data_IF_685922039704
#
_entry.id   IF_685922039704
#
_cell.length_a   1.000
_cell.length_b   1.000
_cell.length_c   1.000
_cell.angle_alpha   90.00
_cell.angle_beta   90.00
_cell.angle_gamma   90.00
#
_symmetry.space_group_name_H-M   'P 1'
#
loop_
_entity.id
_entity.type
_entity.pdbx_description
1 polymer ?
#
# COMPACT_ATOMS: atom_id res chain seq x y z
N UNK A 1 31.78 -39.44 12.54
CA UNK A 1 31.17 -38.30 13.01
C UNK A 1 31.97 -36.89 12.52
N UNK A 2 31.10 -35.96 12.33
CA UNK A 2 31.48 -34.17 12.42
C UNK A 2 32.58 -34.07 10.78
N UNK A 3 31.85 -32.95 9.62
CA UNK A 3 31.11 -32.19 9.99
C UNK A 3 30.61 -32.34 7.84
N UNK A 4 29.42 -32.26 8.03
CA UNK A 4 28.12 -31.87 6.95
C UNK A 4 26.95 -31.36 7.37
N UNK A 5 27.42 -29.84 8.62
CA UNK A 5 26.11 -29.41 8.14
C UNK A 5 27.28 -27.80 8.32
N UNK A 6 27.25 -27.20 6.79
CA UNK A 6 27.49 -25.64 6.44
C UNK A 6 26.66 -25.39 5.68
N UNK A 7 26.44 -26.10 4.73
CA UNK A 7 25.98 -25.35 2.91
C UNK A 7 24.75 -24.80 2.53
N UNK A 8 23.86 -25.58 3.53
CA UNK A 8 22.17 -25.35 3.48
C UNK A 8 21.66 -23.96 3.72
N UNK A 9 22.83 -23.17 4.81
CA UNK A 9 22.57 -21.95 5.56
C UNK A 9 22.49 -20.47 4.76
N UNK A 10 23.57 -20.63 3.80
CA UNK A 10 23.98 -19.68 2.94
C UNK A 10 23.18 -19.17 1.64
N UNK A 11 22.24 -19.75 1.00
CA UNK A 11 21.22 -19.28 -0.16
C UNK A 11 19.60 -18.92 0.47
N UNK A 12 19.69 -19.00 2.41
CA UNK A 12 18.45 -18.59 2.73
C UNK A 12 18.43 -17.16 2.74
N UNK A 13 19.77 -16.69 2.41
CA UNK A 13 19.69 -14.73 2.91
C UNK A 13 19.63 -13.61 2.04
N UNK A 14 19.87 -13.71 0.75
CA UNK A 14 19.69 -13.38 -0.57
C UNK A 14 18.32 -13.55 -0.49
N UNK A 15 17.44 -14.28 -0.67
CA UNK A 15 15.62 -14.57 -0.99
C UNK A 15 15.23 -13.47 0.20
N UNK A 16 15.84 -13.16 1.36
CA UNK A 16 15.08 -12.66 2.44
C UNK A 16 14.81 -11.11 2.22
N UNK A 17 15.80 -10.48 1.36
CA UNK A 17 15.95 -8.91 1.39
C UNK A 17 14.76 -8.23 0.43
N UNK A 18 14.59 -8.49 -0.48
CA UNK A 18 13.18 -8.07 -1.18
C UNK A 18 12.29 -8.77 -1.23
N UNK A 19 11.47 -9.88 -0.17
CA UNK A 19 10.96 -10.23 0.40
C UNK A 19 10.49 -9.49 1.42
N UNK A 20 11.67 -8.96 2.35
CA UNK A 20 11.50 -8.25 3.97
C UNK A 20 11.03 -6.62 3.68
N UNK A 21 11.33 -5.63 2.70
CA UNK A 21 10.57 -4.79 2.74
C UNK A 21 9.22 -4.72 2.05
N UNK A 22 8.89 -5.49 1.29
CA UNK A 22 7.30 -5.73 0.87
C UNK A 22 6.77 -6.23 2.53
N UNK A 23 7.34 -6.60 3.03
CA UNK A 23 6.76 -7.47 4.51
C UNK A 23 6.45 -6.59 5.74
N UNK A 24 7.90 -5.66 5.57
CA UNK A 24 7.57 -4.60 6.35
C UNK A 24 6.47 -3.62 6.29
N UNK A 25 6.45 -3.09 4.85
CA UNK A 25 5.65 -2.34 4.84
C UNK A 25 4.26 -2.50 4.60
N UNK A 26 4.12 -3.37 4.53
CA UNK A 26 2.60 -4.60 4.44
C UNK A 26 2.41 -4.43 6.55
N UNK A 27 3.25 -4.68 7.21
CA UNK A 27 3.18 -5.11 8.21
C UNK A 27 2.69 -4.07 8.86
N UNK A 28 3.65 -2.46 8.48
CA UNK A 28 3.49 -0.97 8.90
C UNK A 28 1.53 -0.79 8.37
N UNK A 29 1.36 -1.25 7.58
CA UNK A 29 0.20 -0.91 7.17
C UNK A 29 -1.19 -1.74 8.08
N UNK A 30 -0.83 -3.07 8.66
CA UNK A 30 -1.64 -3.92 8.99
C UNK A 30 -2.02 -3.61 10.38
N UNK A 31 -0.55 -2.58 10.93
CA UNK A 31 -0.39 -2.40 11.96
C UNK A 31 -1.15 -1.19 12.13
N UNK A 32 -1.53 0.43 11.49
CA UNK A 32 -1.88 1.39 11.11
C UNK A 32 -3.18 0.95 11.31
N UNK A 33 -3.98 0.15 10.25
CA UNK A 33 -5.26 -0.03 9.79
C UNK A 33 -5.43 -0.65 11.68
N UNK A 34 -5.17 -1.70 11.88
CA UNK A 34 -5.71 -1.44 13.19
C UNK A 34 -5.76 -0.72 14.52
N UNK A 35 -4.73 0.81 14.57
CA UNK A 35 -5.20 1.50 15.34
C UNK A 35 -6.05 2.37 15.12
N UNK A 36 -6.06 2.71 13.13
CA UNK A 36 -7.56 3.67 13.11
C UNK A 36 -8.48 2.83 12.76
N UNK A 37 -8.76 1.22 13.54
CA UNK A 37 -10.25 0.61 13.43
C UNK A 37 -11.14 1.38 14.07
N UNK A 38 -12.11 1.28 13.53
CA UNK A 38 -13.28 2.55 14.32
C UNK A 38 -13.73 4.16 14.31
N UNK A 39 -12.32 4.36 13.39
CA UNK A 39 -12.12 6.23 12.95
C UNK A 39 -12.74 6.08 11.82
N UNK A 40 -12.94 7.92 11.64
CA UNK A 40 -14.27 8.19 10.46
C UNK A 40 -12.76 8.58 9.21
N UNK A 41 -13.42 8.67 8.10
CA UNK A 41 -12.66 9.52 6.75
C UNK A 41 -12.83 10.85 7.12
N UNK A 42 -11.12 11.25 7.14
CA UNK A 42 -10.71 12.59 7.54
C UNK A 42 -10.43 13.63 6.81
N UNK A 43 -11.15 13.31 5.22
CA UNK A 43 -11.35 13.97 3.63
C UNK A 43 -12.71 13.30 3.43
N UNK A 44 -13.80 14.39 2.60
CA UNK A 44 -14.52 14.07 2.14
C UNK A 44 -14.89 15.11 0.91
N UNK A 45 -15.15 16.13 1.39
CA UNK A 45 -15.64 17.30 0.58
C UNK A 45 -14.46 18.18 0.51
N UNK A 46 -14.37 19.24 -0.54
CA UNK A 46 -13.47 20.37 -0.34
C UNK A 46 -13.68 20.99 -1.55
N UNK A 47 -14.06 22.69 -1.17
CA UNK A 47 -14.07 24.14 -2.55
C UNK A 47 -13.10 24.82 -2.50
N UNK A 48 -11.72 23.91 -2.29
CA UNK A 48 -10.49 24.61 -2.30
C UNK A 48 -9.91 24.57 -3.67
N UNK A 49 -9.52 25.81 -3.58
CA UNK A 49 -9.17 26.24 -5.47
C UNK A 49 -7.26 25.81 -5.64
N UNK A 50 -7.12 25.75 -4.80
CA UNK A 50 -4.79 25.25 -4.11
C UNK A 50 -5.32 23.92 -4.22
N UNK A 51 -5.51 23.14 -5.23
CA UNK A 51 -5.70 21.92 -6.21
C UNK A 51 -3.93 21.60 -6.70
N UNK A 52 -3.23 20.68 -6.64
CA UNK A 52 -2.15 20.02 -7.49
C UNK A 52 -2.65 18.58 -7.63
N UNK A 53 -1.98 18.06 -8.68
CA UNK A 53 -1.73 16.85 -9.22
C UNK A 53 -0.37 16.24 -8.72
N UNK A 54 -0.16 15.13 -7.77
CA UNK A 54 0.95 14.94 -7.01
C UNK A 54 0.88 13.28 -6.77
N UNK A 55 2.23 12.81 -6.45
CA UNK A 55 1.98 11.32 -6.60
C UNK A 55 1.65 10.74 -4.87
N UNK A 56 1.04 10.08 -4.46
CA UNK A 56 1.00 9.98 -3.55
C UNK A 56 1.07 8.10 -2.77
N UNK A 57 1.11 7.96 -1.53
CA UNK A 57 1.25 6.71 -1.29
C UNK A 57 -0.08 5.64 -1.78
N UNK A 58 -0.62 6.26 -2.28
CA UNK A 58 -2.02 5.16 -3.24
C UNK A 58 -1.97 5.94 -4.83
N UNK A 59 -1.42 5.03 -5.40
CA UNK A 59 -0.98 5.40 -6.94
C UNK A 59 -2.62 5.74 -7.70
N UNK A 60 -3.40 5.49 -7.19
CA UNK A 60 -4.88 5.82 -7.41
C UNK A 60 -5.06 6.88 -6.93
N UNK A 61 -4.40 7.92 -6.20
CA UNK A 61 -4.87 9.06 -5.82
C UNK A 61 -3.66 9.99 -6.21
N UNK A 62 -3.85 11.11 -7.37
CA UNK A 62 -2.78 12.04 -7.55
C UNK A 62 -3.38 13.51 -6.64
N UNK A 63 -4.92 13.74 -7.26
CA UNK A 63 -5.16 15.10 -6.96
C UNK A 63 -5.20 15.18 -5.50
N UNK A 64 -4.28 16.90 -4.89
CA UNK A 64 -3.75 16.99 -3.78
C UNK A 64 -4.69 18.59 -3.22
N UNK A 65 -4.94 18.80 -2.48
CA UNK A 65 -4.82 20.19 -1.51
C UNK A 65 -3.18 20.74 -1.09
N UNK A 66 -2.64 21.61 -1.79
CA UNK A 66 -1.51 22.34 -1.79
C UNK A 66 -1.36 23.36 -0.74
N UNK A 67 -0.54 23.26 0.57
CA UNK A 67 -0.51 24.95 0.85
C UNK A 67 1.13 24.86 1.45
N UNK A 68 1.62 26.16 1.31
CA UNK A 68 3.22 26.40 1.78
C UNK A 68 3.22 28.10 2.38
N UNK A 69 4.41 27.46 3.44
CA UNK A 69 4.86 29.06 4.17
C UNK A 69 5.57 29.50 3.42
N UNK A 70 4.81 30.83 2.30
CA UNK A 70 4.84 31.69 1.45
C UNK A 70 4.94 32.64 2.58
N UNK A 71 3.87 33.26 2.01
CA UNK A 71 3.57 34.88 2.69
C UNK A 71 2.53 34.91 3.59
N UNK A 72 1.57 33.56 4.22
CA UNK A 72 1.03 33.23 5.24
C UNK A 72 -0.09 32.94 4.59
N UNK A 73 -0.98 33.49 2.99
CA UNK A 73 -2.29 33.33 2.51
C UNK A 73 -3.00 31.86 1.94
N UNK A 74 -1.76 30.99 1.89
CA UNK A 74 -2.26 30.24 1.21
C UNK A 74 -2.47 28.69 2.09
N UNK A 75 -3.59 28.77 2.13
CA UNK A 75 -4.58 27.82 2.83
C UNK A 75 -5.63 26.71 1.94
N UNK A 76 -5.30 26.11 2.35
CA UNK A 76 -6.17 24.87 1.85
C UNK A 76 -7.78 24.41 3.24
N UNK A 77 -8.55 23.95 2.85
CA UNK A 77 -9.84 23.56 3.84
C UNK A 77 -10.33 22.24 2.73
N UNK A 78 -10.94 21.76 3.84
CA UNK A 78 -11.86 20.64 4.26
C UNK A 78 -12.88 19.85 4.83
N UNK A 79 -13.77 18.90 4.46
CA UNK A 79 -14.60 18.72 5.25
C UNK A 79 -14.14 17.25 5.57
N UNK A 80 -14.60 16.69 6.75
CA UNK A 80 -14.21 15.22 7.37
C UNK A 80 -15.76 14.55 7.07
N UNK A 81 -16.05 13.21 7.20
CA UNK A 81 -16.95 11.98 7.30
C UNK A 81 -17.85 13.27 8.00
N UNK A 82 -18.96 13.18 8.21
CA UNK A 82 -20.00 13.54 9.11
C UNK A 82 -19.93 12.15 10.75
N UNK A 83 -19.76 12.92 11.63
CA UNK A 83 -20.28 12.14 13.00
C UNK A 83 -22.11 11.24 12.76
N UNK A 84 -22.28 10.23 12.90
CA UNK A 84 -23.52 10.02 13.25
C UNK A 84 -24.47 10.40 14.37
N UNK A 85 -25.58 10.64 13.82
CA UNK A 85 -26.56 11.38 15.03
C UNK A 85 -26.15 10.94 16.22
N UNK A 86 -26.43 9.66 16.77
CA UNK A 86 -26.47 8.81 17.71
C UNK A 86 -24.43 8.31 18.53
N UNK A 87 -23.69 9.42 18.01
CA UNK A 87 -22.64 9.67 18.31
C UNK A 87 -22.69 9.76 19.80
N UNK A 88 -22.26 8.66 20.56
CA UNK A 88 -22.13 8.41 22.20
C UNK A 88 -20.61 8.58 23.05
N UNK A 89 -19.55 8.42 22.01
CA UNK A 89 -18.50 8.37 22.41
C UNK A 89 -17.55 10.06 22.93
N UNK A 90 -16.28 9.62 23.68
CA UNK A 90 -16.01 10.82 24.26
C UNK A 90 -14.95 11.67 23.13
N UNK A 91 -14.89 11.19 22.22
CA UNK A 91 -14.46 11.67 20.39
C UNK A 91 -14.45 10.69 19.79
N UNK A 92 -13.99 11.53 18.48
CA UNK A 92 -13.65 10.55 17.24
C UNK A 92 -12.31 10.27 16.59
N UNK A 93 -11.52 9.76 15.91
CA UNK A 93 -10.67 9.49 15.59
C UNK A 93 -10.94 9.88 13.89
N UNK A 94 -10.75 10.72 13.21
CA UNK A 94 -10.38 10.93 11.84
C UNK A 94 -8.71 10.61 11.37
N UNK A 95 -8.88 10.00 9.81
CA UNK A 95 -7.82 9.95 8.93
C UNK A 95 -7.80 10.48 7.74
N UNK A 96 -6.20 11.23 7.27
CA UNK A 96 -6.51 11.20 5.98
C UNK A 96 -5.31 10.99 5.21
N UNK A 97 -4.99 11.52 4.39
CA UNK A 97 -3.60 11.05 3.16
C UNK A 97 -3.10 11.94 3.15
N UNK A 98 -1.75 12.03 3.49
CA UNK A 98 -0.95 13.10 3.60
C UNK A 98 0.36 13.29 2.69
N UNK A 99 1.14 14.39 2.74
CA UNK A 99 2.72 14.38 2.21
C UNK A 99 2.85 15.75 2.61
N UNK A 100 4.76 15.68 3.52
CA UNK A 100 4.97 16.65 4.05
C UNK A 100 6.22 16.71 3.73
N UNK A 101 7.08 18.09 3.17
CA UNK A 101 8.24 18.19 2.67
C UNK A 101 9.20 17.80 3.74
N UNK A 102 10.49 17.13 3.80
CA UNK A 102 11.17 17.34 4.46
C UNK A 102 12.54 18.13 4.11
N UNK A 103 12.48 19.20 4.88
CA UNK A 103 13.38 20.84 4.94
C UNK A 103 14.27 20.39 6.03
N UNK A 104 15.48 21.09 5.86
CA UNK A 104 16.18 21.87 6.89
C UNK A 104 15.95 22.91 7.65
N UNK A 105 15.18 23.32 7.04
CA UNK A 105 14.41 24.84 7.80
C UNK A 105 13.57 24.61 8.56
N UNK A 106 13.06 24.84 9.54
CA UNK A 106 11.81 24.16 10.25
C UNK A 106 10.53 25.36 9.75
N UNK A 107 9.73 25.07 8.85
CA UNK A 107 8.58 26.42 9.41
C UNK A 107 7.11 25.79 9.75
N UNK A 108 6.51 26.64 10.31
CA UNK A 108 4.76 26.14 10.71
C UNK A 108 3.59 26.36 10.25
N UNK A 109 3.24 25.36 10.40
CA UNK A 109 1.31 24.81 9.84
C UNK A 109 0.60 25.21 10.86
N UNK A 110 -0.07 26.08 10.98
CA UNK A 110 -1.62 26.41 11.60
C UNK A 110 -2.48 24.93 11.06
N UNK A 111 -3.45 24.29 12.48
CA UNK A 111 -4.75 23.54 12.01
C UNK A 111 -5.33 24.22 12.54
N UNK A 112 -6.85 24.58 11.69
CA UNK A 112 -7.66 24.72 12.45
C UNK A 112 -9.28 23.73 12.72
N UNK A 113 -9.70 23.56 13.48
CA UNK A 113 -11.45 22.97 13.13
C UNK A 113 -11.89 23.59 13.68
N UNK A 114 -13.31 23.90 12.49
CA UNK A 114 -14.61 24.99 13.01
C UNK A 114 -13.76 25.77 13.07
N UNK A 115 -13.19 26.64 11.83
CA UNK A 115 -12.27 28.31 12.17
C UNK A 115 -11.63 27.90 13.62
N UNK A 116 -11.14 27.37 14.61
CA UNK A 116 -10.58 27.65 16.10
C UNK A 116 -9.19 26.88 15.62
N UNK A 117 -7.76 27.83 15.54
CA UNK A 117 -6.78 27.04 15.44
C UNK A 117 -6.91 26.49 16.75
N UNK A 118 -6.39 25.07 16.59
CA UNK A 118 -5.62 23.87 17.34
C UNK A 118 -4.62 23.54 17.42
N UNK A 119 -4.15 23.53 16.58
CA UNK A 119 -2.86 23.32 16.13
C UNK A 119 -1.67 24.11 15.61
N UNK A 120 -0.52 23.72 16.25
CA UNK A 120 1.20 24.24 14.87
C UNK A 120 2.00 23.25 15.18
N UNK A 121 1.70 22.68 14.04
CA UNK A 121 3.00 21.82 13.77
C UNK A 121 4.19 22.13 12.98
N UNK A 122 5.54 22.06 13.46
CA UNK A 122 6.87 22.47 12.31
C UNK A 122 6.90 21.79 11.01
N UNK A 123 7.19 22.24 10.35
CA UNK A 123 8.05 21.11 9.35
C UNK A 123 9.12 20.94 9.78
N UNK A 124 10.14 19.85 9.10
CA UNK A 124 11.31 19.14 9.61
C UNK A 124 11.41 17.60 9.07
N UNK A 125 12.90 17.09 9.36
CA UNK A 125 13.26 15.91 9.67
C UNK A 125 12.95 14.75 10.55
N UNK A 126 11.06 15.36 11.02
CA UNK A 126 10.90 14.29 11.93
C UNK A 126 9.67 13.70 10.62
N UNK A 127 9.51 12.56 10.40
CA UNK A 127 8.83 11.28 9.79
C UNK A 127 7.90 11.05 10.70
N UNK A 128 7.37 11.05 11.90
CA UNK A 128 6.57 10.62 12.53
C UNK A 128 6.72 11.72 13.99
N UNK A 129 5.26 12.10 14.71
CA UNK A 129 4.84 12.96 15.33
C UNK A 129 3.47 12.98 16.13
N UNK A 130 3.04 13.58 17.03
CA UNK A 130 2.15 13.29 17.88
C UNK A 130 1.84 15.20 18.32
N UNK A 131 0.81 15.88 18.70
CA UNK A 131 0.90 16.53 19.42
C UNK A 131 -0.60 16.47 20.25
N UNK A 132 -0.70 17.26 21.12
CA UNK A 132 -1.81 17.21 22.64
C UNK A 132 -2.14 18.64 22.37
N UNK A 133 -3.71 19.30 22.08
CA UNK A 133 -3.81 20.61 22.77
C UNK A 133 -4.33 20.25 23.95
N UNK A 134 -4.40 21.38 24.90
CA UNK A 134 -5.12 21.58 26.24
C UNK A 134 -6.53 20.93 26.29
N UNK A 135 -7.36 21.31 25.24
CA UNK A 135 -8.78 21.32 25.34
C UNK A 135 -8.85 19.20 24.67
N UNK A 136 -8.02 18.60 25.12
CA UNK A 136 -8.13 16.85 24.78
C UNK A 136 -7.59 16.38 23.46
N UNK A 137 -7.80 17.69 22.19
CA UNK A 137 -7.82 16.78 20.71
C UNK A 137 -5.88 16.35 20.53
N UNK A 138 -6.09 15.48 19.83
CA UNK A 138 -4.27 14.78 19.80
C UNK A 138 -4.57 15.17 17.85
N UNK A 139 -3.33 15.27 17.24
CA UNK A 139 -2.83 15.37 16.06
C UNK A 139 -1.61 14.57 15.60
N UNK A 140 -1.64 13.71 15.17
CA UNK A 140 -0.26 13.06 14.82
C UNK A 140 -0.47 12.74 13.63
N UNK A 141 1.32 12.58 12.69
CA UNK A 141 1.37 12.27 11.44
C UNK A 141 2.64 11.07 11.49
N UNK A 142 1.88 9.74 10.74
CA UNK A 142 3.14 9.05 10.24
C UNK A 142 3.35 8.37 8.83
N UNK A 143 4.63 8.97 8.95
CA UNK A 143 4.96 8.82 7.38
C UNK A 143 5.23 7.08 7.38
N UNK A 144 4.77 6.73 5.92
CA UNK A 144 5.01 5.22 5.28
C UNK A 144 5.89 5.12 4.53
N UNK A 145 6.22 5.99 3.63
CA UNK A 145 7.12 5.67 2.74
C UNK A 145 7.95 7.81 2.42
N UNK A 146 8.94 7.81 1.43
CA UNK A 146 9.53 8.78 1.37
C UNK A 146 9.20 8.83 -0.55
N UNK A 147 9.72 9.51 -0.98
CA UNK A 147 10.11 10.18 -2.63
C UNK A 147 11.21 9.90 -2.90
N UNK A 148 11.56 9.96 -3.80
CA UNK A 148 12.70 10.42 -4.81
C UNK A 148 13.74 11.59 -3.61
N UNK A 149 12.97 12.66 -3.53
CA UNK A 149 13.53 13.84 -3.15
C UNK A 149 13.62 13.99 -1.06
N UNK A 150 13.03 12.55 -0.53
CA UNK A 150 12.92 12.37 0.81
C UNK A 150 12.26 13.17 0.96
N UNK A 151 10.75 13.25 0.32
CA UNK A 151 9.47 14.10 1.10
C UNK A 151 8.38 12.96 1.63
N UNK A 152 8.11 12.60 2.65
CA UNK A 152 7.09 12.19 3.56
C UNK A 152 6.29 11.84 2.79
N UNK A 153 5.83 10.54 2.60
CA UNK A 153 4.34 10.56 2.45
C UNK A 153 3.85 9.01 3.63
N UNK A 154 2.27 9.56 3.72
CA UNK A 154 2.23 9.53 5.34
C UNK A 154 0.75 9.45 5.24
N UNK A 155 -0.33 9.41 6.75
CA UNK A 155 -1.24 9.36 7.23
C UNK A 155 -0.84 10.41 8.16
N UNK A 156 -2.23 11.67 8.15
CA UNK A 156 -2.81 12.40 9.38
C UNK A 156 -3.67 11.35 10.11
N UNK A 157 -3.76 11.70 11.33
CA UNK A 157 -4.80 11.02 12.37
C UNK A 157 -5.17 12.27 13.26
N UNK A 158 -6.41 12.89 13.51
CA UNK A 158 -6.96 13.37 14.27
C UNK A 158 -7.64 12.85 15.45
N UNK A 159 -7.47 12.88 16.42
CA UNK A 159 -8.29 12.66 17.96
C UNK A 159 -9.47 14.48 17.96
N UNK A 160 -10.33 14.55 17.67
CA UNK A 160 -11.38 15.54 18.31
C UNK A 160 -12.24 15.07 19.54
N UNK A 161 -11.11 15.65 20.77
CA UNK A 161 -13.27 14.87 21.79
C UNK A 161 -14.20 16.02 21.22
N UNK A 162 -15.33 15.40 22.21
CA UNK A 162 -16.86 15.72 21.82
C UNK A 162 -16.95 17.28 22.16
N UNK A 163 -16.32 17.92 22.95
CA UNK A 163 -16.68 19.30 23.02
C UNK A 163 -15.96 19.73 21.18
N UNK A 164 -15.27 19.39 20.35
CA UNK A 164 -15.34 19.41 19.16
C UNK A 164 -16.19 19.15 18.27
N UNK A 165 -17.34 18.11 18.34
CA UNK A 165 -18.09 17.57 17.65
C UNK A 165 -19.29 18.17 17.25
N UNK A 166 -20.02 17.69 16.55
CA UNK A 166 -21.50 18.32 16.50
C UNK A 166 -22.44 17.10 15.87
N UNK A 167 -22.83 16.14 16.32
CA UNK A 167 -23.72 15.32 15.85
C UNK A 167 -24.11 15.41 14.57
N UNK A 168 -24.27 14.37 13.98
CA UNK A 168 -24.51 14.74 11.92
C UNK A 168 -23.92 15.46 11.37
N UNK A 169 -22.85 16.20 11.74
CA UNK A 169 -21.85 17.00 11.22
C UNK A 169 -20.69 16.70 10.94
N UNK A 170 -19.31 16.99 9.78
CA UNK A 170 -18.27 16.69 9.32
C UNK A 170 -17.56 18.03 10.47
N UNK A 171 -16.52 17.99 10.44
CA UNK A 171 -15.34 18.95 11.08
C UNK A 171 -14.77 19.25 9.73
N UNK A 172 -15.03 20.89 9.86
CA UNK A 172 -14.63 21.70 9.06
C UNK A 172 -12.74 21.43 9.64
N UNK A 173 -11.87 21.42 8.68
CA UNK A 173 -10.83 21.45 8.62
C UNK A 173 -9.58 22.25 8.01
N UNK A 174 -8.66 23.15 8.58
CA UNK A 174 -8.10 24.19 7.70
C UNK A 174 -6.92 24.10 7.88
N UNK A 175 -5.65 24.53 7.25
CA UNK A 175 -4.20 24.18 7.63
C UNK A 175 -3.56 25.75 6.47
N UNK A 176 -2.92 25.89 6.93
CA UNK A 176 -1.83 27.67 6.29
C UNK A 176 -0.51 27.46 7.13
N UNK A 177 0.16 27.25 5.66
CA UNK A 177 1.31 27.73 6.31
C UNK A 177 1.89 29.36 6.28
N UNK A 178 3.05 29.22 8.04
CA UNK A 178 3.71 30.68 7.85
C UNK A 178 4.41 31.40 6.97
N UNK A 179 3.87 32.56 7.56
CA UNK A 179 4.20 33.56 6.51
C UNK A 179 6.20 33.40 6.50
N UNK A 180 7.29 32.78 6.35
CA UNK A 180 8.39 32.25 6.39
C UNK A 180 9.32 32.00 5.21
N UNK A 181 8.74 32.50 4.02
CA UNK A 181 9.67 33.21 3.20
C UNK A 181 9.72 31.76 2.08
N UNK A 182 8.95 30.72 3.02
CA UNK A 182 9.52 29.29 2.38
C UNK A 182 8.82 28.90 1.18
N UNK A 183 9.52 27.62 0.27
CA UNK A 183 8.31 26.87 -0.56
C UNK A 183 8.44 25.33 0.30
N UNK A 184 8.26 25.37 1.53
CA UNK A 184 8.37 24.03 2.23
C UNK A 184 6.65 23.91 2.35
N UNK A 185 5.96 22.73 2.06
CA UNK A 185 5.10 22.12 1.46
C UNK A 185 4.04 21.13 2.52
N UNK A 186 2.71 21.23 2.43
CA UNK A 186 2.25 20.09 2.94
C UNK A 186 0.95 19.90 1.75
N UNK A 187 0.66 18.60 1.40
CA UNK A 187 -0.34 18.30 0.71
C UNK A 187 -1.21 17.70 1.11
N UNK A 188 -2.80 17.19 1.51
CA UNK A 188 -3.75 16.73 1.86
C UNK A 188 -4.25 16.41 0.53
N UNK A 189 -4.48 14.83 0.15
CA UNK A 189 -4.76 14.14 -0.83
C UNK A 189 -6.29 13.74 -0.69
N UNK A 190 -6.95 14.12 -1.83
CA UNK A 190 -8.42 13.94 -2.40
C UNK A 190 -9.02 12.28 -2.01
N UNK A 191 -8.84 11.84 -0.86
CA UNK A 191 -9.58 10.68 -0.45
C UNK A 191 -10.32 10.28 0.70
N UNK A 192 -11.22 10.05 0.21
CA UNK A 192 -12.26 9.77 1.25
C UNK A 192 -12.68 8.43 1.21
N UNK A 193 -11.82 7.40 1.35
CA UNK A 193 -12.11 6.06 1.62
C UNK A 193 -10.74 5.09 1.99
N UNK A 194 -9.85 5.82 2.76
CA UNK A 194 -8.45 5.93 3.45
C UNK A 194 -9.17 4.15 4.01
N UNK A 195 -10.12 3.88 5.01
CA UNK A 195 -10.28 3.00 5.75
C UNK A 195 -10.26 1.55 4.80
N UNK A 196 -11.19 2.00 4.41
CA UNK A 196 -12.15 0.91 3.34
C UNK A 196 -10.98 0.24 2.35
N UNK A 197 -10.28 1.18 2.05
CA UNK A 197 -9.12 0.82 1.13
C UNK A 197 -8.02 0.07 1.90
N UNK A 198 -7.73 0.40 3.27
CA UNK A 198 -6.93 -0.37 3.98
C UNK A 198 -7.01 -1.74 4.06
N UNK A 199 -8.20 -1.91 4.25
CA UNK A 199 -9.06 -2.70 4.85
C UNK A 199 -8.96 -4.04 3.65
N UNK A 200 -9.26 -3.52 2.29
CA UNK A 200 -9.21 -4.47 1.64
C UNK A 200 -8.08 -4.31 0.98
N UNK A 201 -6.99 -3.35 1.11
CA UNK A 201 -5.24 -3.61 1.14
C UNK A 201 -4.57 -5.09 1.58
N UNK A 202 -5.58 -5.40 3.15
CA UNK A 202 -4.91 -6.32 3.68
C UNK A 202 -5.44 -7.71 3.53
N UNK A 203 -6.99 -7.57 2.32
CA UNK A 203 -7.38 -8.79 2.64
C UNK A 203 -7.00 -9.28 1.09
N UNK A 204 -6.52 -8.55 0.10
CA UNK A 204 -6.53 -8.74 -1.78
C UNK A 204 -4.02 -9.16 -1.08
N UNK A 205 -3.43 -7.95 -0.43
CA UNK A 205 -1.80 -7.45 -0.86
C UNK A 205 -1.68 -8.75 0.13
N UNK A 206 -0.44 -9.61 -0.31
CA UNK A 206 -0.06 -10.40 0.01
C UNK A 206 1.61 -10.90 -1.11
N UNK A 207 2.41 -11.62 -0.04
CA UNK A 207 3.63 -12.04 -0.57
C UNK A 207 3.52 -13.37 -0.56
N UNK A 208 3.70 -14.47 -1.52
CA UNK A 208 4.47 -16.06 -1.44
C UNK A 208 6.05 -16.41 -1.82
N UNK A 209 6.08 -16.99 -1.18
CA UNK A 209 7.51 -17.81 -1.43
C UNK A 209 7.28 -19.01 -1.91
N UNK A 210 7.60 -19.67 -2.87
CA UNK A 210 7.42 -21.42 -3.31
C UNK A 210 8.50 -22.06 -3.78
N UNK A 211 9.20 -22.93 -2.91
CA UNK A 211 10.00 -23.33 -3.18
C UNK A 211 9.47 -25.06 -3.29
N UNK A 212 10.01 -25.69 -4.59
CA UNK A 212 9.97 -27.17 -4.96
C UNK A 212 11.05 -27.31 -5.42
N UNK A 213 11.24 -29.12 -4.71
CA UNK A 213 12.14 -29.65 -4.60
C UNK A 213 11.83 -30.94 -5.60
N UNK A 214 12.73 -31.05 -6.70
CA UNK A 214 12.35 -32.84 -7.02
C UNK A 214 13.34 -33.64 -6.23
N UNK A 215 12.74 -34.82 -5.75
CA UNK A 215 13.23 -36.20 -5.36
C UNK A 215 12.62 -37.31 -5.76
N UNK A 216 13.63 -38.16 -6.71
CA UNK A 216 12.96 -39.60 -6.86
C UNK A 216 11.33 -39.59 -7.88
N UNK A 217 11.05 -38.44 -8.52
CA UNK A 217 9.84 -38.39 -9.63
C UNK A 217 8.41 -37.65 -8.48
N UNK A 218 9.25 -37.33 -6.95
CA UNK A 218 7.56 -36.81 -6.46
C UNK A 218 8.26 -35.14 -6.52
N UNK A 219 7.71 -34.14 -6.07
CA UNK A 219 8.03 -32.88 -6.40
C UNK A 219 7.52 -32.30 -4.71
N UNK A 220 8.29 -32.03 -3.75
CA UNK A 220 8.35 -31.58 -2.42
C UNK A 220 7.83 -29.84 -2.48
N UNK A 221 6.99 -29.17 -2.14
CA UNK A 221 6.28 -28.31 -2.41
C UNK A 221 6.44 -27.53 -0.95
N UNK A 222 6.59 -25.98 -0.38
CA UNK A 222 6.97 -25.35 0.54
C UNK A 222 6.89 -23.93 0.26
N UNK A 223 5.38 -23.96 0.87
CA UNK A 223 4.99 -22.47 0.51
C UNK A 223 5.19 -21.36 1.89
N UNK A 224 5.86 -20.50 1.77
CA UNK A 224 6.25 -19.54 2.72
C UNK A 224 5.50 -18.01 2.53
N UNK A 225 4.48 -17.81 3.61
CA UNK A 225 3.95 -16.94 3.60
C UNK A 225 3.73 -15.63 4.63
N UNK A 226 3.26 -14.50 4.89
CA UNK A 226 3.35 -13.43 5.62
C UNK A 226 2.18 -14.38 7.27
N UNK A 227 3.21 -13.97 8.40
CA UNK A 227 2.79 -14.37 9.43
C UNK A 227 1.18 -14.57 9.62
N UNK A 228 0.42 -13.21 9.42
CA UNK A 228 -1.25 -12.97 9.53
C UNK A 228 -1.64 -13.99 8.46
N UNK A 229 -1.28 -14.96 7.34
CA UNK A 229 -2.31 -15.51 7.04
C UNK A 229 -2.02 -17.32 7.51
N UNK A 230 -1.49 -17.32 8.94
CA UNK A 230 -2.00 -18.37 9.80
C UNK A 230 -3.18 -18.84 10.06
N UNK A 231 -3.50 -20.16 9.96
CA UNK A 231 -4.67 -20.55 9.84
C UNK A 231 -5.38 -20.60 8.20
N UNK A 232 -5.37 -19.73 7.37
CA UNK A 232 -5.64 -19.75 6.15
C UNK A 232 -5.34 -20.75 5.04
N UNK A 233 -6.49 -21.47 4.25
CA UNK A 233 -6.56 -22.60 3.59
C UNK A 233 -6.25 -22.07 2.00
N UNK A 234 -5.19 -22.18 1.77
CA UNK A 234 -4.89 -22.47 0.10
C UNK A 234 -5.05 -23.55 -0.66
N UNK A 235 -5.69 -23.23 -1.95
CA UNK A 235 -5.69 -24.18 -2.74
C UNK A 235 -4.60 -24.07 -3.76
N UNK A 236 -4.49 -25.25 -4.70
CA UNK A 236 -3.34 -25.32 -5.51
C UNK A 236 -3.92 -26.61 -6.53
N UNK A 237 -3.65 -26.32 -8.15
CA UNK A 237 -3.78 -27.15 -9.12
C UNK A 237 -2.34 -27.49 -9.93
N UNK A 238 -1.99 -28.03 -10.00
CA UNK A 238 -0.76 -28.90 -11.01
C UNK A 238 -1.16 -29.56 -12.22
N UNK A 239 -1.25 -28.90 -13.47
CA UNK A 239 -1.84 -30.18 -14.53
C UNK A 239 -3.23 -30.83 -13.83
N UNK A 240 -3.47 -31.96 -14.01
CA UNK A 240 -4.72 -32.64 -12.79
C UNK A 240 -4.43 -32.65 -11.75
N UNK A 241 -3.73 -32.45 -10.92
CA UNK A 241 -3.61 -32.54 -9.72
C UNK A 241 -4.04 -31.60 -8.72
N UNK A 242 -5.07 -31.50 -8.13
CA UNK A 242 -5.39 -30.32 -6.64
C UNK A 242 -5.85 -30.61 -6.27
N UNK A 243 -5.88 -29.58 -5.03
CA UNK A 243 -5.63 -29.73 -3.28
C UNK A 243 -5.56 -28.67 -2.72
N UNK A 244 -5.59 -28.80 -1.50
CA UNK A 244 -5.50 -27.65 -0.48
C UNK A 244 -4.91 -27.53 0.39
N UNK A 245 -4.46 -26.62 0.94
CA UNK A 245 -3.35 -27.02 2.22
C UNK A 245 -3.02 -25.80 3.33
N UNK A 246 -2.99 -25.41 4.85
CA UNK A 246 -3.10 -25.11 5.84
C UNK A 246 -2.24 -24.58 5.53
N UNK A 247 -2.04 -23.11 5.60
CA UNK A 247 -0.88 -22.07 6.25
C UNK A 247 -0.83 -22.88 7.82
N UNK A 248 0.11 -22.95 8.35
CA UNK A 248 0.81 -23.03 9.72
C UNK A 248 1.74 -22.16 10.13
N UNK A 249 2.10 -20.84 11.36
CA UNK A 249 2.54 -19.92 12.10
C UNK A 249 3.54 -20.68 12.09
N UNK A 250 4.56 -20.20 11.59
CA UNK A 250 6.07 -20.26 12.32
C UNK A 250 7.05 -18.86 12.58
N UNK A 251 7.49 -18.58 13.56
CA UNK A 251 7.73 -17.22 13.93
C UNK A 251 7.20 -16.19 13.13
N UNK A 252 7.41 -15.31 12.53
CA UNK A 252 7.38 -14.31 11.68
C UNK A 252 5.91 -14.25 10.45
N UNK A 253 6.59 -15.89 9.99
CA UNK A 253 6.08 -16.32 8.54
C UNK A 253 4.65 -17.44 8.86
N UNK A 254 4.15 -17.41 7.69
CA UNK A 254 3.66 -18.88 7.64
C UNK A 254 3.66 -19.67 6.61
N UNK A 255 3.77 -20.56 7.45
CA UNK A 255 4.38 -22.15 6.18
C UNK A 255 2.95 -23.26 5.67
N UNK A 256 3.22 -23.68 4.70
CA UNK A 256 2.26 -25.10 3.93
C UNK A 256 3.67 -25.69 3.24
N UNK A 257 3.53 -27.43 3.40
CA UNK A 257 3.98 -28.15 2.65
C UNK A 257 3.31 -29.02 2.19
N UNK A 258 3.36 -29.81 0.84
CA UNK A 258 2.50 -30.56 0.65
C UNK A 258 3.31 -31.43 -1.01
N UNK A 259 3.03 -32.49 -1.62
CA UNK A 259 3.46 -33.47 -2.05
C UNK A 259 2.77 -33.32 -3.85
N UNK A 260 3.72 -33.56 -5.03
CA UNK A 260 2.82 -33.13 -6.28
C UNK A 260 3.96 -34.65 -6.89
N UNK A 261 2.96 -35.57 -7.60
CA UNK A 261 3.37 -36.58 -8.45
C UNK A 261 3.90 -36.34 -9.72
N UNK A 262 4.41 -36.54 -10.24
CA UNK A 262 5.09 -36.58 -11.72
C UNK A 262 5.84 -35.34 -11.88
N UNK A 263 6.22 -35.42 -12.97
CA UNK A 263 6.98 -34.20 -14.15
C UNK A 263 6.36 -32.97 -13.88
N UNK A 264 6.44 -32.12 -13.43
CA UNK A 264 5.81 -30.69 -13.51
C UNK A 264 6.20 -29.43 -14.28
N UNK A 265 7.81 -30.16 -14.66
CA UNK A 265 8.07 -28.86 -15.82
C UNK A 265 7.29 -28.66 -16.93
N UNK A 266 6.48 -29.50 -17.57
CA UNK A 266 5.54 -28.84 -18.39
C UNK A 266 4.27 -28.58 -18.08
N UNK A 267 3.52 -28.41 -16.99
CA UNK A 267 2.60 -27.91 -16.27
C UNK A 267 2.19 -27.12 -15.71
N UNK A 268 1.57 -26.38 -15.81
CA UNK A 268 0.57 -25.27 -15.36
C UNK A 268 0.45 -25.42 -13.55
N UNK A 269 1.24 -24.34 -12.87
CA UNK A 269 1.19 -24.59 -11.52
C UNK A 269 0.27 -23.50 -11.32
N UNK A 270 -0.40 -23.35 -10.32
CA UNK A 270 -1.25 -22.00 -9.27
C UNK A 270 -1.16 -22.62 -8.03
N UNK A 271 -1.53 -21.33 -7.02
CA UNK A 271 -1.94 -21.16 -5.95
C UNK A 271 -2.90 -20.47 -6.01
N UNK A 272 -4.05 -20.76 -5.09
CA UNK A 272 -4.60 -19.16 -4.87
C UNK A 272 -5.55 -19.51 -3.37
N UNK A 273 -6.33 -18.04 -3.00
CA UNK A 273 -6.80 -18.52 -1.79
C UNK A 273 -8.45 -18.54 -2.25
N UNK A 274 -9.22 -17.42 -1.15
CA UNK A 274 -10.85 -17.66 -1.33
C UNK A 274 -10.76 -16.12 -2.47
N UNK A 275 -9.81 -15.39 -2.59
CA UNK A 275 -10.12 -14.22 -3.28
C UNK A 275 -9.32 -14.36 -4.64
N UNK A 276 -8.71 -14.72 -5.41
CA UNK A 276 -7.88 -15.25 -6.42
C UNK A 276 -6.62 -16.05 -6.26
N UNK A 277 -5.91 -16.29 -7.60
CA UNK A 277 -4.96 -16.86 -7.68
C UNK A 277 -3.89 -15.44 -6.98
N UNK A 278 -2.87 -16.63 -6.28
CA UNK A 278 -1.87 -15.70 -5.51
C UNK A 278 -0.35 -16.43 -6.06
N UNK A 279 -0.49 -17.18 -7.33
CA UNK A 279 0.65 -17.74 -7.88
C UNK A 279 0.06 -18.35 -9.32
N UNK A 280 0.58 -18.05 -9.85
CA UNK A 280 0.29 -18.77 -11.72
C UNK A 280 1.64 -18.89 -12.21
N UNK A 281 2.05 -20.10 -12.65
CA UNK A 281 3.15 -20.26 -13.48
C UNK A 281 2.47 -21.21 -14.49
N UNK A 282 2.64 -20.76 -16.06
CA UNK A 282 2.36 -21.55 -17.11
C UNK A 282 3.53 -23.22 -17.36
N UNK A 283 4.54 -22.91 -16.26
CA UNK A 283 5.09 -24.17 -16.63
C UNK A 283 6.77 -23.73 -15.92
N UNK A 284 7.28 -24.82 -16.00
CA UNK A 284 8.59 -24.87 -15.00
C UNK A 284 9.92 -24.67 -15.88
N UNK A 285 9.77 -24.31 -17.18
CA UNK A 285 11.33 -24.92 -17.58
C UNK A 285 11.95 -24.31 -17.94
N UNK A 286 11.79 -22.34 -17.65
CA UNK A 286 12.75 -21.47 -17.53
C UNK A 286 12.81 -20.44 -16.27
N UNK A 287 13.65 -19.86 -16.15
CA UNK A 287 13.27 -18.47 -15.46
C UNK A 287 12.31 -17.75 -15.78
N UNK A 288 11.21 -17.53 -15.33
CA UNK A 288 10.30 -16.19 -15.81
C UNK A 288 10.08 -15.56 -15.12
N UNK A 289 9.77 -14.31 -15.43
CA UNK A 289 9.11 -12.94 -14.59
C UNK A 289 7.40 -12.75 -15.27
N UNK A 290 6.49 -12.88 -15.03
CA UNK A 290 5.47 -12.75 -15.22
C UNK A 290 4.46 -11.57 -14.84
N UNK A 291 3.77 -10.89 -15.35
CA UNK A 291 1.94 -9.87 -14.50
C UNK A 291 1.44 -10.02 -14.99
N UNK A 292 0.49 -10.65 -14.22
CA UNK A 292 -0.94 -11.01 -14.53
C UNK A 292 -2.05 -10.34 -13.89
N UNK A 293 -3.24 -9.59 -14.62
CA UNK A 293 -4.14 -9.12 -14.30
C UNK A 293 -4.94 -9.55 -13.49
N UNK A 294 -5.35 -9.39 -12.36
CA UNK A 294 -6.94 -10.12 -11.81
C UNK A 294 -7.97 -8.94 -11.40
N UNK A 295 -8.85 -9.21 -10.67
CA UNK A 295 -10.10 -8.79 -10.95
C UNK A 295 -10.14 -6.97 -9.66
N UNK A 296 -9.37 -7.60 -9.06
CA UNK A 296 -8.86 -5.89 -8.03
C UNK A 296 -7.14 -5.93 -7.98
N UNK A 297 -6.69 -6.79 -8.48
CA UNK A 297 -5.42 -6.88 -8.16
C UNK A 297 -4.44 -6.74 -9.54
N UNK A 298 -2.55 -7.16 -9.47
CA UNK A 298 -1.77 -7.38 -9.99
C UNK A 298 -0.83 -8.23 -9.36
N UNK A 299 -0.67 -9.54 -10.18
CA UNK A 299 -0.37 -10.74 -9.71
C UNK A 299 0.93 -10.54 -10.38
N UNK A 300 2.38 -10.61 -9.87
CA UNK A 300 3.86 -10.51 -10.49
C UNK A 300 4.00 -11.96 -9.39
N UNK A 301 4.85 -12.91 -10.51
CA UNK A 301 5.70 -14.19 -10.26
C UNK A 301 6.69 -14.06 -10.57
N UNK A 302 7.82 -14.63 -10.13
CA UNK A 302 9.07 -14.65 -11.05
C UNK A 302 10.00 -15.82 -10.19
N UNK A 303 10.15 -16.96 -11.11
CA UNK A 303 10.36 -18.18 -11.06
C UNK A 303 11.94 -18.07 -11.76
N UNK A 304 12.77 -18.67 -10.22
CA UNK A 304 14.07 -19.05 -10.67
C UNK A 304 14.68 -20.49 -10.45
N UNK A 305 15.12 -21.27 -11.53
CA UNK A 305 15.38 -22.57 -11.59
C UNK A 305 16.97 -22.82 -11.45
N UNK A 306 17.57 -23.67 -10.51
CA UNK A 306 18.86 -24.23 -9.95
C UNK A 306 18.76 -25.29 -9.45
N UNK A 307 19.70 -25.75 -10.18
CA UNK A 307 19.74 -27.45 -9.82
C UNK A 307 18.66 -28.38 -9.88
N UNK A 308 17.65 -28.26 -10.22
CA UNK A 308 16.11 -29.04 -10.21
C UNK A 308 15.82 -28.75 -9.11
N UNK A 309 15.82 -27.15 -8.56
CA UNK A 309 14.97 -26.76 -7.47
C UNK A 309 14.32 -25.54 -8.44
N UNK A 310 13.51 -25.27 -7.47
CA UNK A 310 12.17 -24.29 -8.67
C UNK A 310 12.25 -23.49 -7.27
N UNK A 311 12.45 -22.41 -7.39
CA UNK A 311 12.00 -21.49 -6.64
C UNK A 311 11.03 -20.02 -7.52
N UNK A 312 9.73 -20.12 -7.21
CA UNK A 312 8.88 -18.96 -7.23
C UNK A 312 8.67 -17.65 -5.91
N UNK A 313 9.06 -16.72 -6.44
CA UNK A 313 8.25 -15.44 -5.66
C UNK A 313 7.06 -14.70 -6.40
N UNK A 314 6.27 -14.85 -5.69
CA UNK A 314 4.80 -14.19 -5.82
C UNK A 314 4.32 -12.93 -4.96
N UNK A 315 3.85 -11.98 -5.75
CA UNK A 315 3.48 -10.76 -5.23
C UNK A 315 2.02 -10.40 -5.86
N UNK A 316 0.93 -10.20 -4.54
CA UNK A 316 -0.29 -9.80 -5.38
C UNK A 316 -0.36 -8.36 -4.52
N UNK A 317 -0.47 -7.44 -5.97
CA UNK A 317 -0.60 -6.33 -5.24
C UNK A 317 -1.82 -5.48 -5.43
N UNK A 318 -2.36 -5.13 -4.59
CA UNK A 318 -3.74 -4.55 -4.41
C UNK A 318 -4.02 -2.71 -5.32
N UNK A 319 -4.74 -2.82 -6.61
CA UNK A 319 -4.04 -2.12 -7.77
C UNK A 319 -6.25 -2.07 -8.04
N UNK A 320 -6.97 -1.42 -7.28
CA UNK A 320 -8.50 -1.70 -7.66
C UNK A 320 -8.64 -0.53 -8.96
N UNK A 321 -8.42 0.60 -8.64
CA UNK A 321 -8.73 1.29 -9.80
C UNK A 321 -7.35 1.13 -10.91
N UNK A 322 -6.45 0.81 -11.23
CA UNK A 322 -5.41 0.44 -12.22
C UNK A 322 -5.95 -0.80 -13.10
N UNK A 323 -6.77 -1.78 -12.16
CA UNK A 323 -7.07 -2.80 -12.93
C UNK A 323 -8.40 -2.23 -13.71
N UNK A 324 -9.32 -1.14 -13.26
CA UNK A 324 -10.98 -0.73 -13.61
C UNK A 324 -9.80 -0.06 -14.71
N UNK A 325 -9.23 0.89 -14.99
CA UNK A 325 -8.35 1.64 -15.82
C UNK A 325 -8.44 1.00 -17.05
N UNK A 326 -7.63 -0.36 -16.87
CA UNK A 326 -7.21 -1.38 -17.81
C UNK A 326 -8.53 -1.72 -18.74
N UNK A 327 -9.82 -2.82 -17.72
CA UNK A 327 -10.76 -3.02 -18.31
C UNK A 327 -11.91 -2.13 -19.03
N UNK A 328 -11.57 -0.62 -18.56
CA UNK A 328 -12.10 0.64 -19.63
C UNK A 328 -11.72 0.68 -20.68
N UNK A 329 -10.03 0.50 -20.86
CA UNK A 329 -9.02 0.89 -22.20
C UNK A 329 -9.63 0.00 -22.80
N UNK A 330 -9.19 -1.39 -22.54
CA UNK A 330 -9.97 -2.89 -23.43
C UNK A 330 -11.18 -2.85 -24.03
N UNK A 331 -11.86 -2.25 -23.04
CA UNK A 331 -13.66 -1.92 -23.70
C UNK A 331 -14.01 -0.80 -24.37
N UNK A 332 -12.56 0.25 -24.71
CA UNK A 332 -12.98 1.15 -25.01
C UNK A 332 -12.89 1.02 -26.53
N UNK A 333 -12.93 1.93 -27.64
CA UNK A 333 -12.50 2.15 -28.99
C UNK A 333 -11.24 2.06 -28.96
N UNK A 334 -10.13 2.33 -28.45
CA UNK A 334 -8.57 2.31 -28.79
C UNK A 334 -8.47 0.85 -28.20
N UNK A 335 -9.31 -0.14 -27.84
CA UNK A 335 -8.82 -1.23 -28.22
C UNK A 335 -8.36 -1.80 -28.94
N UNK A 336 -8.97 -1.50 -30.52
CA UNK A 336 -9.15 -2.39 -31.70
C UNK A 336 -7.63 -1.33 -31.95
N UNK A 337 -7.15 -0.35 -31.39
CA UNK A 337 -5.63 0.29 -32.29
C UNK A 337 -4.43 -0.02 -31.86
N UNK A 338 -3.38 0.35 -31.98
CA UNK A 338 -2.55 0.07 -31.66
C UNK A 338 -1.91 1.32 -30.28
N UNK A 339 -1.53 0.51 -29.34
CA UNK A 339 -1.48 1.81 -27.98
C UNK A 339 0.42 1.77 -28.44
N UNK A 340 1.07 2.94 -28.56
CA UNK A 340 2.02 3.13 -28.03
C UNK A 340 2.41 3.63 -27.16
N UNK A 341 3.34 3.13 -26.28
CA UNK A 341 4.25 4.06 -24.96
C UNK A 341 5.35 4.70 -25.49
N UNK A 342 5.16 5.88 -25.59
CA UNK A 342 6.43 6.89 -26.01
C UNK A 342 6.78 7.43 -24.17
N UNK A 343 8.07 7.08 -24.04
CA UNK A 343 8.77 7.62 -23.01
C UNK A 343 9.80 8.59 -22.90
N UNK A 344 9.72 9.73 -22.82
CA UNK A 344 10.24 10.69 -23.09
C UNK A 344 10.66 11.08 -21.81
N UNK A 345 12.20 11.69 -22.20
CA UNK A 345 13.04 12.62 -20.44
C UNK A 345 12.83 14.08 -20.95
N UNK A 346 12.87 14.17 -22.18
CA UNK A 346 12.67 15.71 -22.27
C UNK A 346 11.10 16.18 -23.78
N UNK A 347 11.42 17.97 -24.12
CA UNK A 347 10.15 18.08 -24.70
C UNK A 347 10.12 18.01 -25.86
N UNK A 348 10.26 16.67 -27.04
CA UNK A 348 10.26 16.37 -27.80
C UNK A 348 9.57 15.59 -28.58
N UNK A 349 8.30 15.90 -28.23
CA UNK A 349 7.14 15.50 -28.63
C UNK A 349 5.95 16.68 -29.66
N UNK A 350 7.10 17.16 -30.24
CA UNK A 350 6.61 18.16 -31.42
C UNK A 350 6.28 17.76 -33.29
N UNK A 351 6.76 16.61 -33.28
CA UNK A 351 7.04 16.10 -34.74
C UNK A 351 6.28 14.49 -34.78
N UNK A 352 5.08 14.39 -34.69
CA UNK A 352 4.27 13.24 -35.25
C UNK A 352 3.52 13.80 -36.19
N UNK A 353 3.68 13.76 -37.92
CA UNK A 353 2.96 14.30 -38.74
C UNK A 353 1.92 12.57 -38.90
N UNK A 354 1.07 12.41 -38.65
CA UNK A 354 0.25 10.88 -38.45
C UNK A 354 0.08 10.42 -40.31
#
# INVERSE_FOLDING_TARGET
>A
MKKILSLISFFYLFAILAGAQDDDFLKKQLQFLGQIKGSYEGFQTSDCKSVISYHSLRNDITDGLLTRATNGSMEIGWQTQAIPNYFKADGAWFVWLAAIDITDKKVNFDVFIDNVKRFTFPSGKRTSWSYTNPDGGILKYQSFDSDQHGDSHGYMTLYAPKSWLKSGKPLEIKIVGEAAGENTWVIVFKAGDIISYLEKLTEYQLWLDVSISVYQGKNDVIVTAPANLAGQKLFYISGEQKGSVLLKRKDDISTAQFNLKGDMKNQKFIISDKNSELLYLENLKKDTLLRKLLSQAVLINELTIKNNQYNAKSRRLYKPKTVKSILVLNSSKLSKGKIYLMNSSHQDIAWMDS
#
